data_IF_180186029843
#
_entry.id   IF_180186029843
#
_cell.length_a   1.000
_cell.length_b   1.000
_cell.length_c   1.000
_cell.angle_alpha   90.00
_cell.angle_beta   90.00
_cell.angle_gamma   90.00
#
_symmetry.space_group_name_H-M   'P 1'
#
loop_
_entity.id
_entity.type
_entity.pdbx_description
1 polymer ?
#
# COMPACT_ATOMS: atom_id res chain seq x y z
N UNK A 1 2.29 11.24 -11.53
CA UNK A 1 0.82 11.06 -11.83
C UNK A 1 0.02 12.13 -11.81
N UNK A 2 -0.75 12.60 -12.85
CA UNK A 2 -1.37 13.37 -12.48
C UNK A 2 -2.74 12.91 -11.83
N UNK A 3 -3.34 13.66 -11.04
CA UNK A 3 -4.45 13.63 -10.61
C UNK A 3 -5.48 14.00 -11.71
N UNK A 4 -6.22 13.32 -11.84
CA UNK A 4 -7.70 13.54 -12.22
C UNK A 4 -9.03 13.39 -11.97
N UNK A 5 -9.80 14.54 -12.38
CA UNK A 5 -10.98 14.89 -11.72
C UNK A 5 -11.93 13.39 -12.13
N UNK A 6 -12.84 13.28 -11.09
CA UNK A 6 -13.65 11.97 -11.73
C UNK A 6 -14.95 12.75 -11.55
N UNK A 7 -15.91 12.56 -12.51
CA UNK A 7 -17.75 13.08 -12.34
C UNK A 7 -18.21 11.75 -11.90
N UNK A 8 -18.98 11.53 -11.00
CA UNK A 8 -19.68 10.54 -10.15
C UNK A 8 -21.35 10.46 -11.58
N UNK A 9 -21.43 9.68 -11.79
CA UNK A 9 -22.97 9.32 -12.51
C UNK A 9 -23.82 9.35 -11.41
N UNK A 10 -24.23 8.95 -10.96
CA UNK A 10 -24.61 8.36 -9.47
C UNK A 10 -24.70 8.17 -8.47
N UNK A 11 -25.09 8.72 -7.45
CA UNK A 11 -25.30 8.53 -5.95
C UNK A 11 -26.21 7.80 -5.05
N UNK A 12 -26.00 7.16 -4.44
CA UNK A 12 -27.17 6.52 -3.73
C UNK A 12 -26.44 6.28 -1.73
N UNK A 13 -27.62 6.20 -1.27
CA UNK A 13 -27.01 6.47 0.76
C UNK A 13 -27.57 5.36 1.27
N UNK A 14 -26.23 4.88 1.69
CA UNK A 14 -27.14 3.38 2.77
C UNK A 14 -27.62 2.48 2.06
N UNK A 15 -27.46 2.05 0.93
CA UNK A 15 -28.24 1.21 -0.14
C UNK A 15 -27.10 -0.20 0.19
N UNK A 16 -27.52 -1.13 0.55
CA UNK A 16 -27.01 -2.25 1.26
C UNK A 16 -26.43 -2.81 -0.01
N UNK A 17 -25.07 -4.40 -0.18
CA UNK A 17 -24.35 -4.08 -1.16
C UNK A 17 -24.23 -5.55 -0.54
N UNK A 18 -24.37 -6.72 -0.63
CA UNK A 18 -24.67 -7.84 -0.02
C UNK A 18 -24.42 -7.78 1.83
N UNK A 19 -23.73 -8.12 2.28
CA UNK A 19 -23.33 -7.87 3.76
C UNK A 19 -22.95 -6.79 4.71
N UNK A 20 -22.36 -5.72 3.70
CA UNK A 20 -22.24 -4.30 4.17
C UNK A 20 -23.09 -3.28 3.39
N UNK A 21 -22.99 -2.34 4.56
CA UNK A 21 -23.94 -1.01 4.14
C UNK A 21 -23.26 -0.12 4.25
N UNK A 22 -23.02 0.85 3.69
CA UNK A 22 -21.96 2.18 3.10
C UNK A 22 -23.28 3.17 3.37
N UNK A 23 -22.88 4.59 3.77
CA UNK A 23 -22.82 5.50 4.40
C UNK A 23 -23.22 6.17 2.77
N UNK A 24 -22.47 5.89 1.91
CA UNK A 24 -22.52 6.64 0.64
C UNK A 24 -22.13 5.61 -0.79
N UNK A 25 -22.92 5.37 -1.74
CA UNK A 25 -21.97 4.83 -3.04
C UNK A 25 -22.15 5.65 -3.95
N UNK A 26 -20.80 5.82 -4.67
CA UNK A 26 -20.75 6.70 -5.88
C UNK A 26 -20.30 5.72 -7.27
N UNK A 27 -21.10 5.89 -8.29
CA UNK A 27 -20.52 5.18 -9.63
C UNK A 27 -20.39 5.86 -10.61
N UNK A 28 -19.34 5.47 -11.25
CA UNK A 28 -19.09 5.81 -12.40
C UNK A 28 -18.47 5.10 -13.34
N UNK A 29 -18.57 4.79 -14.63
CA UNK A 29 -18.02 4.57 -15.75
C UNK A 29 -17.95 2.75 -15.33
N UNK A 30 -19.40 2.19 -14.88
CA UNK A 30 -19.75 1.10 -14.41
C UNK A 30 -19.03 0.39 -12.54
N UNK A 31 -18.32 1.34 -12.49
CA UNK A 31 -17.24 1.33 -11.44
C UNK A 31 -18.14 1.67 -9.73
N UNK A 32 -17.99 1.19 -8.37
CA UNK A 32 -18.36 1.45 -7.69
C UNK A 32 -17.50 2.13 -6.42
N UNK A 33 -17.41 3.06 -6.04
CA UNK A 33 -16.73 3.77 -4.83
C UNK A 33 -17.28 3.80 -3.65
N UNK A 34 -17.39 3.07 -2.86
CA UNK A 34 -18.43 3.41 -1.55
C UNK A 34 -17.47 4.59 -0.40
N UNK A 35 -18.21 5.03 0.62
CA UNK A 35 -17.49 6.06 1.25
C UNK A 35 -18.29 5.75 2.73
N UNK A 36 -17.23 5.71 3.60
CA UNK A 36 -18.03 5.84 5.00
C UNK A 36 -17.28 7.05 5.49
N UNK A 37 -18.31 7.36 6.34
CA UNK A 37 -18.09 9.04 7.69
C UNK A 37 -17.97 8.53 8.86
N UNK A 38 -16.75 8.54 9.24
CA UNK A 38 -16.49 8.54 10.45
C UNK A 38 -16.70 9.49 11.82
N UNK A 39 -17.79 9.81 12.58
CA UNK A 39 -17.53 10.56 13.56
C UNK A 39 -17.42 10.10 14.99
N UNK A 40 -17.67 8.92 15.30
CA UNK A 40 -17.86 8.92 16.79
C UNK A 40 -16.30 7.07 16.60
N UNK A 41 -16.97 6.39 15.66
CA UNK A 41 -16.26 5.16 15.36
C UNK A 41 -16.11 4.78 14.18
N UNK A 42 -14.31 4.71 13.81
CA UNK A 42 -14.07 3.81 12.85
C UNK A 42 -14.68 2.73 11.99
N UNK A 43 -14.36 2.49 10.94
CA UNK A 43 -14.99 1.24 10.53
C UNK A 43 -14.45 0.17 11.05
N UNK A 44 -15.29 -0.79 11.55
CA UNK A 44 -14.56 -2.05 12.39
C UNK A 44 -13.88 -2.82 10.60
N UNK A 45 -12.66 -4.48 11.84
CA UNK A 45 -12.64 -5.17 11.12
C UNK A 45 -13.25 -5.96 10.09
N UNK A 46 -14.40 -6.21 10.71
CA UNK A 46 -15.26 -7.32 10.61
C UNK A 46 -15.96 -6.64 8.86
N UNK A 47 -16.38 -5.44 8.87
CA UNK A 47 -16.67 -4.46 7.65
C UNK A 47 -15.66 -4.45 6.51
N UNK A 48 -14.13 -4.42 6.77
CA UNK A 48 -13.31 -4.18 6.28
C UNK A 48 -12.73 -5.47 5.62
N UNK A 49 -12.93 -6.70 6.47
CA UNK A 49 -13.28 -8.21 5.62
C UNK A 49 -14.31 -8.62 4.77
N UNK A 50 -15.35 -7.95 5.08
CA UNK A 50 -16.51 -8.24 3.87
C UNK A 50 -15.95 -7.49 3.00
N UNK A 51 -15.62 -5.97 2.80
CA UNK A 51 -15.21 -5.40 1.68
C UNK A 51 -14.25 -6.13 1.03
N UNK A 52 -12.87 -6.64 1.30
CA UNK A 52 -12.17 -7.68 0.78
C UNK A 52 -12.67 -8.70 -0.12
N UNK A 53 -12.94 -9.81 0.81
CA UNK A 53 -14.29 -10.37 0.40
C UNK A 53 -14.78 -10.50 -1.04
N UNK A 54 -15.66 -9.33 -1.03
CA UNK A 54 -16.26 -8.64 -1.89
C UNK A 54 -15.81 -7.85 -3.33
N UNK A 55 -14.48 -7.71 -2.75
CA UNK A 55 -13.83 -7.08 -4.22
C UNK A 55 -14.08 -5.36 -3.99
N UNK A 56 -15.00 -4.68 -2.76
CA UNK A 56 -15.33 -3.74 -3.50
C UNK A 56 -14.67 -2.11 -2.53
N UNK A 57 -14.33 -1.83 -3.62
CA UNK A 57 -13.37 -0.09 -3.39
C UNK A 57 -14.03 0.70 -2.38
N UNK A 58 -13.35 1.14 -1.04
CA UNK A 58 -13.84 1.91 0.20
C UNK A 58 -13.23 2.86 0.62
N UNK A 59 -13.46 4.23 0.65
CA UNK A 59 -12.86 5.13 1.82
C UNK A 59 -13.45 5.47 3.13
N UNK A 60 -12.79 6.16 3.53
CA UNK A 60 -13.14 6.60 4.92
C UNK A 60 -12.71 8.04 5.25
N UNK A 61 -13.77 8.88 5.54
CA UNK A 61 -13.52 10.07 5.68
C UNK A 61 -13.65 10.49 7.57
N UNK A 62 -12.65 10.84 8.24
CA UNK A 62 -13.07 11.16 10.08
C UNK A 62 -13.18 12.29 9.65
N UNK A 63 -14.76 12.76 9.63
CA UNK A 63 -15.45 13.73 10.00
C UNK A 63 -15.24 14.84 11.26
N UNK A 64 -14.57 13.86 12.15
CA UNK A 64 -14.89 14.11 13.64
C UNK A 64 -12.86 14.93 13.54
N UNK A 65 -12.40 14.24 12.81
CA UNK A 65 -11.37 15.29 12.69
C UNK A 65 -10.63 16.31 11.96
N UNK A 66 -11.49 16.34 10.96
CA UNK A 66 -11.87 17.31 10.05
C UNK A 66 -12.40 18.81 11.01
N UNK A 67 -13.40 18.22 11.56
CA UNK A 67 -14.43 19.33 12.76
C UNK A 67 -13.31 19.89 13.37
N UNK A 68 -12.88 18.92 13.85
CA UNK A 68 -11.59 19.35 15.57
C UNK A 68 -10.22 20.16 15.19
N UNK A 69 -9.58 20.18 13.83
CA UNK A 69 -8.46 20.68 13.10
C UNK A 69 -9.31 21.93 12.67
N UNK A 70 -9.87 22.03 12.00
CA UNK A 70 -10.76 23.91 11.76
C UNK A 70 -11.20 24.75 13.06
N UNK A 71 -11.78 23.89 14.06
CA UNK A 71 -12.39 24.51 14.91
C UNK A 71 -10.68 25.22 15.74
N UNK A 72 -10.20 24.57 15.87
CA UNK A 72 -8.68 24.97 16.20
C UNK A 72 -7.69 25.43 15.50
N UNK A 73 -7.60 25.82 14.19
CA UNK A 73 -7.21 26.99 13.40
C UNK A 73 -7.66 27.75 12.96
N UNK A 74 -9.66 27.98 13.18
CA UNK A 74 -10.18 29.20 13.11
C UNK A 74 -10.74 30.16 14.44
N UNK A 75 -10.46 29.15 15.35
CA UNK A 75 -11.19 29.52 16.39
C UNK A 75 -13.09 28.97 16.96
N UNK A 76 -13.38 29.00 15.59
CA UNK A 76 -15.03 28.61 16.02
C UNK A 76 -15.69 27.99 14.57
N UNK A 77 -16.32 27.01 14.69
CA UNK A 77 -16.88 26.08 13.32
C UNK A 77 -17.83 26.89 12.13
N UNK A 78 -17.28 26.42 11.13
CA UNK A 78 -17.48 27.48 9.96
C UNK A 78 -17.71 26.25 8.58
N UNK A 79 -19.44 26.18 8.62
CA UNK A 79 -19.68 25.23 7.35
C UNK A 79 -19.53 25.10 6.35
N UNK A 80 -19.35 26.44 5.30
CA UNK A 80 -18.40 26.50 3.82
C UNK A 80 -16.76 26.04 3.75
N UNK A 81 -16.42 25.94 5.34
CA UNK A 81 -14.69 25.57 4.66
C UNK A 81 -14.65 24.40 5.60
N UNK A 82 -15.35 23.91 6.05
CA UNK A 82 -15.53 22.68 6.59
C UNK A 82 -16.26 21.32 5.30
N UNK A 83 -17.37 22.06 4.38
CA UNK A 83 -17.92 21.60 3.21
C UNK A 83 -16.58 21.21 2.27
N UNK A 84 -15.69 22.07 2.11
CA UNK A 84 -14.66 22.80 1.06
C UNK A 84 -13.56 21.41 1.74
N UNK A 85 -13.18 21.19 2.92
CA UNK A 85 -12.27 20.33 3.38
C UNK A 85 -13.10 18.51 3.24
N UNK A 86 -14.17 18.93 3.65
CA UNK A 86 -14.84 17.44 3.26
C UNK A 86 -15.07 16.67 2.02
N UNK A 87 -15.33 17.27 0.75
CA UNK A 87 -15.07 17.09 -0.38
C UNK A 87 -13.71 17.57 -0.92
N UNK A 88 -12.71 18.12 -0.51
CA UNK A 88 -11.81 18.11 -1.57
C UNK A 88 -10.89 17.79 -0.67
N UNK A 89 -10.42 17.78 0.59
CA UNK A 89 -9.27 17.54 1.15
C UNK A 89 -9.10 15.97 1.21
N UNK A 90 -8.16 16.02 2.22
CA UNK A 90 -7.10 14.66 1.49
C UNK A 90 -6.54 13.86 3.03
N UNK A 91 -6.46 15.02 3.85
CA UNK A 91 -5.68 14.76 5.03
C UNK A 91 -6.64 13.52 6.33
N UNK A 92 -8.03 13.86 6.00
CA UNK A 92 -8.54 12.96 7.13
C UNK A 92 -9.55 11.98 5.99
N UNK A 93 -8.37 11.59 4.76
CA UNK A 93 -9.19 10.43 4.26
C UNK A 93 -8.58 8.99 4.01
N UNK A 94 -8.83 8.07 4.38
CA UNK A 94 -8.19 6.89 3.83
C UNK A 94 -8.86 5.52 3.48
N UNK A 95 -8.09 4.68 2.28
CA UNK A 95 -8.78 3.78 1.85
C UNK A 95 -8.77 2.48 2.82
N UNK A 96 -9.91 2.14 3.46
CA UNK A 96 -10.47 0.73 3.96
C UNK A 96 -9.70 -0.39 2.94
N UNK A 97 -10.33 -0.66 1.83
CA UNK A 97 -9.97 -1.19 0.74
C UNK A 97 -9.94 -0.93 -0.65
N UNK A 98 -8.89 -1.10 -1.31
CA UNK A 98 -8.94 -0.52 -2.81
C UNK A 98 -8.77 -1.99 -3.71
N UNK A 99 -9.98 -2.46 -4.45
CA UNK A 99 -9.60 -3.53 -5.29
C UNK A 99 -8.32 -3.74 -5.97
N UNK A 100 -8.53 -2.40 -7.00
CA UNK A 100 -7.11 -2.22 -7.48
C UNK A 100 -5.77 -2.36 -7.45
N UNK A 101 -5.89 -1.62 -6.31
CA UNK A 101 -4.69 -1.92 -5.96
C UNK A 101 -4.30 -3.05 -4.67
N UNK A 102 -5.26 -4.16 -4.44
CA UNK A 102 -5.07 -5.55 -4.37
C UNK A 102 -4.80 -6.57 -5.59
N UNK A 103 -5.57 -6.24 -6.91
CA UNK A 103 -5.02 -6.83 -7.96
C UNK A 103 -3.91 -6.94 -8.19
N UNK A 104 -3.52 -5.07 -8.17
CA UNK A 104 -1.87 -4.96 -8.86
C UNK A 104 -0.80 -5.33 -7.86
N UNK A 105 -0.86 -5.52 -6.74
CA UNK A 105 -0.17 -6.10 -5.57
C UNK A 105 -0.10 -7.46 -5.67
N UNK A 106 -1.44 -8.31 -5.87
CA UNK A 106 -1.19 -9.82 -6.18
C UNK A 106 -0.50 -10.51 -7.68
N UNK A 107 -0.48 -9.25 -8.60
CA UNK A 107 0.26 -9.65 -9.63
C UNK A 107 1.95 -9.69 -9.41
N UNK A 108 1.79 -8.30 -8.88
CA UNK A 108 3.41 -8.11 -8.68
C UNK A 108 3.77 -9.56 -7.64
N UNK A 109 3.57 -9.54 -6.55
CA UNK A 109 3.74 -10.70 -5.56
C UNK A 109 4.17 -12.24 -6.39
N UNK A 110 2.82 -12.82 -7.55
CA UNK A 110 3.48 -13.52 -8.42
C UNK A 110 4.20 -13.26 -8.81
N UNK A 111 4.95 -12.25 -9.80
CA UNK A 111 6.29 -12.09 -10.41
C UNK A 111 7.08 -12.11 -9.94
N UNK A 112 7.17 -11.60 -8.64
CA UNK A 112 8.21 -11.17 -7.79
C UNK A 112 9.50 -12.63 -8.03
N UNK A 113 10.33 -12.34 -8.37
CA UNK A 113 11.67 -12.86 -8.46
C UNK A 113 12.29 -12.89 -7.02
N UNK A 114 12.80 -14.71 -6.65
CA UNK A 114 13.87 -14.85 -5.63
C UNK A 114 14.95 -14.48 -5.40
N UNK A 115 15.44 -13.54 -4.54
CA UNK A 115 17.26 -13.27 -4.99
C UNK A 115 18.18 -13.80 -3.63
N UNK A 116 18.96 -14.51 -3.61
CA UNK A 116 19.93 -14.96 -2.91
C UNK A 116 20.59 -14.34 -2.02
N UNK A 117 20.56 -13.80 -0.29
CA UNK A 117 20.67 -12.67 0.26
C UNK A 117 21.97 -14.12 0.59
N UNK A 118 23.36 -13.34 0.79
CA UNK A 118 24.49 -13.67 1.06
C UNK A 118 25.25 -13.26 2.52
N UNK A 119 25.38 -13.75 3.71
CA UNK A 119 26.56 -13.00 4.45
C UNK A 119 27.43 -12.74 4.57
N UNK A 120 28.08 -11.84 4.94
CA UNK A 120 28.65 -11.26 4.85
C UNK A 120 29.53 -10.35 6.24
N UNK A 121 30.70 -10.72 6.70
CA UNK A 121 31.29 -10.19 7.26
C UNK A 121 32.57 -9.03 7.51
N UNK A 122 32.69 -8.44 7.73
CA UNK A 122 33.78 -7.49 7.12
C UNK A 122 34.02 -6.42 8.42
N UNK A 123 35.11 -6.39 8.89
CA UNK A 123 35.94 -5.28 9.67
C UNK A 123 34.17 -5.20 11.05
N UNK A 124 34.30 -6.60 11.61
CA UNK A 124 33.49 -6.60 12.99
C UNK A 124 31.49 -6.18 12.66
N UNK A 125 31.68 -6.25 11.65
CA UNK A 125 30.64 -5.92 11.18
C UNK A 125 29.33 -7.08 10.03
N UNK A 126 28.13 -7.75 10.70
CA UNK A 126 27.41 -8.70 9.89
C UNK A 126 26.63 -7.64 8.65
N UNK A 127 26.84 -8.05 7.66
CA UNK A 127 26.14 -7.90 6.81
C UNK A 127 25.59 -8.70 5.97
N UNK A 128 24.26 -8.65 4.72
CA UNK A 128 23.69 -9.29 3.58
C UNK A 128 23.70 -8.55 2.55
N UNK A 129 23.93 -9.89 1.84
CA UNK A 129 24.15 -8.63 0.20
C UNK A 129 23.48 -9.43 -0.70
N UNK A 130 22.65 -8.63 -1.32
CA UNK A 130 21.60 -9.89 -2.45
C UNK A 130 22.09 -9.29 -3.53
N UNK A 131 22.81 -10.33 -4.63
CA UNK A 131 23.24 -10.09 -5.45
C UNK A 131 22.52 -9.82 -7.26
N UNK A 132 23.04 -9.03 -7.73
CA UNK A 132 21.91 -9.04 -9.21
C UNK A 132 20.54 -8.10 -9.08
N UNK A 133 20.65 -7.00 -7.80
CA UNK A 133 19.82 -5.79 -8.16
C UNK A 133 19.47 -5.41 -9.39
N UNK A 134 17.95 -5.38 -9.36
CA UNK A 134 17.70 -4.90 -10.62
C UNK A 134 17.40 -3.32 -10.95
N UNK A 135 17.73 -3.04 -10.03
CA UNK A 135 17.55 -1.12 -9.41
C UNK A 135 18.97 -1.08 -9.70
N UNK A 136 19.80 -1.48 -9.59
CA UNK A 136 21.38 -0.91 -9.66
C UNK A 136 22.02 -0.19 -8.25
N UNK A 137 21.33 -0.61 -7.00
CA UNK A 137 21.11 0.03 -5.83
C UNK A 137 22.56 0.52 -5.48
N UNK A 138 23.35 -0.83 -5.65
CA UNK A 138 25.11 -0.46 -6.13
C UNK A 138 25.56 -1.18 -7.16
N UNK A 139 26.72 -1.02 -6.87
CA UNK A 139 27.96 -2.20 -7.71
C UNK A 139 29.17 -2.17 -7.44
N UNK A 140 29.75 -3.17 -7.59
CA UNK A 140 31.15 -3.45 -6.92
C UNK A 140 32.16 -2.54 -7.77
N UNK A 141 32.76 -2.07 -6.73
CA UNK A 141 33.62 -1.08 -7.11
C UNK A 141 34.88 -1.60 -8.00
N UNK A 142 35.55 -2.88 -7.67
CA UNK A 142 36.82 -3.73 -8.14
C UNK A 142 36.22 -5.16 -7.54
N UNK A 143 37.25 -6.01 -8.15
CA UNK A 143 37.61 -6.93 -7.89
C UNK A 143 36.89 -8.11 -8.98
N UNK A 144 37.06 -9.09 -8.85
CA UNK A 144 36.00 -10.67 -9.70
C UNK A 144 35.03 -9.93 -9.98
N UNK A 145 34.14 -9.30 -9.60
CA UNK A 145 32.67 -8.83 -9.51
C UNK A 145 32.22 -7.65 -9.64
N UNK A 146 33.45 -6.50 -10.62
CA UNK A 146 33.40 -5.57 -10.59
C UNK A 146 32.52 -4.89 -11.96
N UNK A 147 32.00 -3.77 -11.72
CA UNK A 147 30.86 -3.60 -12.03
C UNK A 147 29.12 -4.50 -11.98
N UNK A 148 29.28 -5.57 -11.49
CA UNK A 148 28.12 -6.14 -11.23
C UNK A 148 27.27 -5.42 -9.88
N UNK A 149 26.09 -5.22 -10.12
CA UNK A 149 24.89 -4.47 -9.53
C UNK A 149 24.26 -5.72 -8.00
N UNK A 150 24.69 -5.24 -6.64
CA UNK A 150 24.46 -5.50 -5.59
C UNK A 150 23.09 -4.38 -4.72
N UNK A 151 22.60 -5.07 -3.90
CA UNK A 151 21.73 -4.64 -2.72
C UNK A 151 22.53 -5.29 -1.35
N UNK A 152 22.59 -4.07 -0.32
CA UNK A 152 22.70 -4.16 1.25
C UNK A 152 21.00 -4.57 1.61
N UNK A 153 21.38 -5.90 1.87
CA UNK A 153 19.59 -6.15 2.61
C UNK A 153 19.19 -4.78 3.86
N UNK A 154 20.13 -5.06 4.69
CA UNK A 154 19.57 -3.71 5.64
C UNK A 154 19.25 -2.29 5.26
N UNK A 155 20.41 -1.85 4.01
CA UNK A 155 20.59 -0.55 3.94
C UNK A 155 19.48 -0.28 2.46
N UNK A 156 19.33 -1.41 1.60
CA UNK A 156 18.69 -0.65 0.72
C UNK A 156 17.45 -2.02 0.41
N UNK A 157 17.58 -3.49 0.69
CA UNK A 157 16.57 -4.07 0.17
C UNK A 157 15.06 -3.84 1.22
N UNK A 158 15.70 -4.13 2.92
CA UNK A 158 14.55 -3.31 3.42
C UNK A 158 14.04 -2.00 3.76
N UNK A 159 13.85 -1.07 3.20
CA UNK A 159 13.33 0.16 2.80
C UNK A 159 13.09 -0.06 1.32
N UNK A 160 12.92 -0.72 0.62
CA UNK A 160 12.83 -0.94 -0.89
C UNK A 160 11.45 -0.90 -1.11
N UNK A 161 10.63 0.15 -1.84
CA UNK A 161 9.04 -0.33 -2.32
C UNK A 161 8.68 -1.22 -3.26
N UNK A 162 9.97 -1.97 -3.62
CA UNK A 162 10.12 -3.09 -4.66
C UNK A 162 10.56 -4.39 -4.14
N UNK A 163 10.66 -4.34 -2.70
CA UNK A 163 11.22 -5.45 -1.78
C UNK A 163 10.16 -6.01 -1.31
N UNK A 164 9.15 -6.94 -1.24
CA UNK A 164 8.00 -7.55 -1.08
C UNK A 164 7.79 -8.26 0.40
N UNK A 165 9.02 -8.89 0.40
CA UNK A 165 9.46 -10.09 1.44
C UNK A 165 11.05 -10.41 1.40
N UNK A 166 10.96 -10.34 3.12
CA UNK A 166 12.80 -11.26 3.56
C UNK A 166 12.40 -12.38 3.74
N UNK A 167 13.33 -13.50 3.20
CA UNK A 167 12.64 -15.15 3.75
C UNK A 167 14.46 -15.24 4.29
N UNK A 168 14.32 -15.92 5.31
CA UNK A 168 14.52 -16.48 6.80
C UNK A 168 15.09 -17.77 6.30
N UNK A 169 16.31 -17.92 6.63
CA UNK A 169 16.37 -19.73 7.74
C UNK A 169 15.26 -19.71 8.66
N UNK A 170 14.60 -21.14 8.83
CA UNK A 170 13.84 -21.06 10.08
C UNK A 170 14.73 -22.63 10.71
N UNK A 171 14.74 -22.01 12.16
CA UNK A 171 15.26 -23.26 13.06
C UNK A 171 14.16 -23.13 13.89
N UNK A 172 13.97 -24.64 14.41
CA UNK A 172 12.74 -24.53 15.52
C UNK A 172 13.76 -24.27 17.28
N UNK A 173 13.02 -24.11 18.00
CA UNK A 173 13.84 -23.43 18.92
C UNK A 173 12.57 -23.97 19.87
N UNK A 174 12.62 -25.08 20.62
CA UNK A 174 11.84 -25.28 21.64
C UNK A 174 10.51 -25.94 21.19
N UNK A 175 9.14 -25.28 20.97
CA UNK A 175 7.90 -25.56 20.37
C UNK A 175 7.81 -24.62 19.11
N UNK A 176 8.67 -23.45 18.79
CA UNK A 176 8.44 -22.39 17.48
C UNK A 176 9.47 -22.67 16.99
N UNK A 177 9.03 -22.08 15.23
CA UNK A 177 9.93 -21.59 14.56
C UNK A 177 10.09 -20.26 14.33
N UNK A 178 11.90 -20.44 14.93
CA UNK A 178 12.25 -18.97 15.00
C UNK A 178 13.10 -18.48 13.46
N UNK A 179 13.12 -17.20 12.73
CA UNK A 179 13.72 -16.93 11.86
C UNK A 179 15.29 -16.90 12.25
N UNK A 180 16.27 -17.01 11.56
CA UNK A 180 17.59 -17.39 11.65
C UNK A 180 18.16 -16.41 11.34
N UNK A 181 18.50 -16.04 10.00
CA UNK A 181 19.60 -15.56 8.44
C UNK A 181 18.38 -15.45 7.90
N UNK A 182 18.94 -14.31 7.25
CA UNK A 182 18.00 -14.03 5.75
C UNK A 182 19.03 -14.49 4.68
N UNK A 183 17.88 -16.14 3.81
CA UNK A 183 18.63 -16.87 2.98
C UNK A 183 17.75 -15.70 1.59
N UNK A 184 17.05 -15.29 1.16
CA UNK A 184 16.76 -14.36 0.09
C UNK A 184 15.82 -12.88 0.78
N UNK A 185 15.78 -12.83 -0.90
CA UNK A 185 14.54 -11.38 -0.90
C UNK A 185 13.86 -12.04 -1.90
N UNK A 186 12.01 -11.71 -1.75
CA UNK A 186 11.47 -11.92 -3.06
C UNK A 186 11.38 -10.17 -3.42
N UNK A 187 11.52 -9.55 -4.91
CA UNK A 187 11.85 -8.19 -5.01
C UNK A 187 10.83 -8.57 -6.74
N UNK A 188 10.19 -7.68 -6.68
CA UNK A 188 9.77 -7.43 -7.87
C UNK A 188 10.21 -5.67 -9.20
N UNK A 189 11.80 -5.62 -8.73
CA UNK A 189 12.63 -4.47 -9.36
C UNK A 189 12.87 -4.83 -10.25
N UNK A 190 13.05 -6.52 -11.08
CA UNK A 190 13.44 -6.58 -12.65
C UNK A 190 12.07 -6.25 -13.30
N UNK A 191 10.88 -5.85 -12.83
CA UNK A 191 9.23 -5.72 -13.40
C UNK A 191 9.45 -4.05 -14.08
N UNK A 192 9.15 -3.47 -15.23
CA UNK A 192 8.86 -2.12 -15.24
C UNK A 192 7.83 -1.62 -14.03
N UNK A 193 8.23 -0.43 -14.19
CA UNK A 193 6.53 0.60 -13.33
C UNK A 193 5.62 -0.06 -13.93
N UNK A 194 4.42 -0.13 -13.46
CA UNK A 194 3.16 -0.08 -14.03
C UNK A 194 2.59 1.14 -14.52
N UNK A 195 2.47 1.14 -15.71
CA UNK A 195 2.05 2.64 -16.43
C UNK A 195 0.61 2.77 -15.74
N UNK A 196 0.34 3.65 -15.38
CA UNK A 196 -0.85 4.21 -15.15
C UNK A 196 -1.79 4.58 -15.99
N UNK A 197 -3.19 3.55 -15.81
CA UNK A 197 -4.12 3.52 -16.79
C UNK A 197 -5.00 4.47 -16.21
N UNK A 198 -5.38 5.56 -16.72
CA UNK A 198 -6.49 6.52 -16.30
C UNK A 198 -7.95 5.55 -15.41
N UNK A 199 -8.11 6.14 -14.71
CA UNK A 199 -9.64 5.13 -14.37
C UNK A 199 -10.55 4.44 -15.11
N UNK A 200 -10.82 5.64 -16.03
CA UNK A 200 -11.54 5.29 -17.23
C UNK A 200 -11.64 4.24 -18.22
N UNK A 201 -9.51 3.82 -18.20
CA UNK A 201 -9.12 3.08 -19.31
C UNK A 201 -9.32 1.62 -18.87
N UNK A 202 -9.26 1.24 -17.84
CA UNK A 202 -9.58 -0.21 -17.69
C UNK A 202 -10.99 -0.74 -17.43
N UNK A 203 -11.58 -1.00 -18.97
CA UNK A 203 -12.43 -1.77 -19.21
C UNK A 203 -11.86 -3.36 -19.46
#
# INVERSE_FOLDING_TARGET
FEAQLLRFERVRLEQRLGRVVPDIILEAGGKRLLVEINVSHPSGIEKVRQLKKQGLSAIEIDALAIYRQLVKEHGQFRADVFEKELVHGLEHKRWLFNDKQQRIEYKLRRQAAERPARHRYFKGFHGYIVAGCPLEKRQWRSGFREGESYASLWQDCLYCHRCFEIIYEKAITGFEEVPQEPRAVRCWGHLPLPKAVGWASAV
#
